data_IF_722326865558
#
_entry.id   IF_722326865558
#
_cell.length_a   1.000
_cell.length_b   1.000
_cell.length_c   1.000
_cell.angle_alpha   90.00
_cell.angle_beta   90.00
_cell.angle_gamma   90.00
#
_symmetry.space_group_name_H-M   'P 1'
#
loop_
_entity.id
_entity.type
_entity.pdbx_description
1 polymer ?
#
# COMPACT_ATOMS: atom_id res chain seq x y z
N UNK A 1 -13.56 -1.50 8.63
CA UNK A 1 -13.66 -0.67 9.56
C UNK A 1 -13.33 0.77 8.26
N UNK A 2 -13.76 1.59 8.58
CA UNK A 2 -13.39 3.34 7.60
C UNK A 2 -12.08 3.99 7.71
N UNK A 3 -11.40 4.13 7.11
CA UNK A 3 -10.26 5.24 7.00
C UNK A 3 -10.36 6.39 7.53
N UNK A 4 -9.82 7.00 8.54
CA UNK A 4 -9.83 7.85 9.15
C UNK A 4 -9.94 9.06 8.16
N UNK A 5 -11.03 10.07 8.08
CA UNK A 5 -10.70 11.65 6.96
C UNK A 5 -9.53 12.25 7.37
N UNK A 6 -8.97 12.31 6.57
CA UNK A 6 -7.68 12.96 6.19
C UNK A 6 -8.18 14.77 6.31
N UNK A 7 -8.46 15.32 7.72
CA UNK A 7 -8.41 16.91 7.69
C UNK A 7 -7.33 17.60 7.58
N UNK A 8 -6.17 17.10 8.05
CA UNK A 8 -4.62 17.49 8.04
C UNK A 8 -3.40 16.91 7.33
N UNK A 9 -2.45 17.24 7.39
CA UNK A 9 -1.57 16.51 6.74
C UNK A 9 -1.17 15.56 7.50
N UNK A 10 -0.86 14.37 6.92
CA UNK A 10 -0.36 12.93 7.22
C UNK A 10 0.89 12.72 7.40
N UNK A 11 1.62 12.13 8.37
CA UNK A 11 2.95 11.44 8.04
C UNK A 11 2.64 10.02 8.31
N UNK A 12 3.52 8.85 7.36
CA UNK A 12 3.38 7.73 7.72
C UNK A 12 4.09 7.32 7.83
N UNK A 13 4.74 6.90 9.47
CA UNK A 13 5.78 6.37 9.63
C UNK A 13 5.76 4.86 9.63
N UNK A 14 6.72 4.15 8.86
CA UNK A 14 6.70 2.83 9.04
C UNK A 14 7.91 1.77 9.40
N UNK A 15 7.27 0.71 10.48
CA UNK A 15 8.44 -0.20 10.77
C UNK A 15 8.64 -1.15 9.58
N UNK A 16 9.89 -0.74 9.57
CA UNK A 16 11.11 -1.52 8.05
C UNK A 16 10.41 -3.19 8.33
N UNK A 17 11.17 -3.65 9.53
CA UNK A 17 11.34 -4.67 10.29
C UNK A 17 10.00 -5.62 9.85
N UNK A 18 9.04 -5.12 10.71
CA UNK A 18 8.08 -5.68 10.31
C UNK A 18 7.23 -5.76 9.52
N UNK A 19 7.14 -5.11 8.17
CA UNK A 19 6.66 -5.27 7.17
C UNK A 19 7.50 -6.36 6.52
N UNK A 20 9.29 -6.16 6.66
CA UNK A 20 10.34 -6.89 6.29
C UNK A 20 9.32 -8.44 6.19
N UNK A 21 9.69 -9.42 7.85
CA UNK A 21 9.42 -10.36 8.21
C UNK A 21 8.14 -10.86 7.88
N UNK A 22 6.80 -9.86 7.84
CA UNK A 22 5.74 -10.24 7.08
C UNK A 22 5.77 -10.27 5.90
N UNK A 23 6.29 -9.71 5.04
CA UNK A 23 6.54 -10.21 3.83
C UNK A 23 6.91 -11.43 3.16
N UNK A 24 8.73 -11.42 4.03
CA UNK A 24 9.15 -12.60 4.03
C UNK A 24 8.28 -14.01 4.45
N UNK A 25 7.22 -14.21 5.85
CA UNK A 25 7.12 -15.25 5.34
C UNK A 25 5.29 -15.54 5.05
N UNK A 26 4.82 -14.23 4.29
CA UNK A 26 3.64 -14.52 3.54
C UNK A 26 4.24 -15.54 2.42
N UNK A 27 5.39 -15.54 1.79
CA UNK A 27 5.74 -16.44 0.66
C UNK A 27 6.65 -17.55 1.11
N UNK A 28 6.95 -17.59 2.24
CA UNK A 28 7.42 -18.76 3.05
C UNK A 28 7.29 -20.36 2.47
N UNK A 29 5.71 -20.63 2.35
CA UNK A 29 5.23 -21.59 1.71
C UNK A 29 6.17 -22.14 0.33
N UNK A 30 6.13 -20.88 -0.94
CA UNK A 30 6.37 -20.64 -2.13
C UNK A 30 7.16 -19.74 -2.34
N UNK A 31 8.58 -19.72 -1.65
CA UNK A 31 9.52 -18.39 -2.05
C UNK A 31 9.20 -17.91 -3.70
N UNK A 32 9.45 -16.80 -3.47
CA UNK A 32 9.29 -15.77 -4.85
C UNK A 32 11.26 -16.07 -5.16
N UNK A 33 11.74 -16.05 -6.63
CA UNK A 33 12.96 -16.73 -6.62
C UNK A 33 13.51 -15.88 -8.16
N UNK A 34 14.40 -14.93 -8.16
CA UNK A 34 14.86 -14.34 -9.81
C UNK A 34 15.73 -15.74 -10.25
N UNK A 35 16.50 -14.96 -11.51
CA UNK A 35 17.19 -16.06 -12.47
C UNK A 35 18.61 -16.37 -12.16
N UNK A 36 18.73 -15.35 -11.20
CA UNK A 36 20.07 -15.76 -10.20
C UNK A 36 19.60 -16.92 -8.95
N UNK A 37 18.22 -17.15 -8.63
CA UNK A 37 18.38 -17.99 -7.58
C UNK A 37 18.01 -17.40 -6.33
N UNK A 38 18.43 -15.46 -6.42
CA UNK A 38 17.54 -14.97 -5.09
C UNK A 38 16.63 -15.03 -4.23
N UNK A 39 16.39 -15.14 -3.50
CA UNK A 39 14.87 -15.14 -2.77
C UNK A 39 14.42 -13.63 -2.83
N UNK A 40 13.67 -13.28 -3.74
CA UNK A 40 13.16 -11.86 -4.01
C UNK A 40 11.74 -11.82 -3.16
N UNK A 41 11.24 -13.06 -2.12
CA UNK A 41 9.40 -12.98 -1.55
C UNK A 41 9.66 -11.68 -1.04
N UNK A 42 10.72 -11.44 0.14
CA UNK A 42 10.61 -10.02 0.88
C UNK A 42 10.83 -8.55 0.53
N UNK A 43 11.27 -8.42 -0.51
CA UNK A 43 11.90 -7.36 -1.53
C UNK A 43 10.26 -7.29 -2.01
N UNK A 44 9.54 -8.21 -2.63
CA UNK A 44 8.69 -7.88 -3.74
C UNK A 44 6.89 -7.53 -2.76
N UNK A 45 6.94 -8.57 -1.39
CA UNK A 45 6.13 -8.20 -0.62
C UNK A 45 6.04 -6.53 0.01
N UNK A 46 7.16 -6.01 0.30
CA UNK A 46 7.65 -4.68 0.38
C UNK A 46 7.47 -3.71 -0.08
N UNK A 47 7.82 -4.01 -1.67
CA UNK A 47 7.41 -3.08 -2.87
C UNK A 47 5.84 -3.17 -2.65
N UNK A 48 5.22 -4.08 -3.03
CA UNK A 48 3.56 -4.00 -3.18
C UNK A 48 3.11 -3.27 -2.03
N UNK A 49 3.54 -3.19 -0.44
CA UNK A 49 2.78 -2.47 0.49
C UNK A 49 3.37 -1.34 0.22
N UNK A 50 4.52 -0.73 -0.19
CA UNK A 50 5.04 0.69 -0.37
C UNK A 50 3.69 1.32 -1.85
N UNK A 51 3.78 0.61 -2.63
CA UNK A 51 2.61 1.16 -3.50
C UNK A 51 0.97 1.37 -3.00
N UNK A 52 1.13 0.08 -2.27
CA UNK A 52 -0.67 0.27 -1.74
C UNK A 52 -1.00 1.49 -0.42
N UNK A 53 0.14 2.07 0.03
CA UNK A 53 0.22 2.82 0.78
C UNK A 53 -0.06 4.21 -0.08
N UNK A 54 0.83 4.47 -0.74
CA UNK A 54 0.46 5.67 -1.99
C UNK A 54 -0.51 5.73 -2.70
N UNK A 55 -0.69 4.65 -3.10
CA UNK A 55 -2.45 4.10 -3.85
C UNK A 55 -3.60 4.89 -3.32
N UNK A 56 -3.72 4.06 -2.05
CA UNK A 56 -4.86 3.87 -0.81
C UNK A 56 -4.95 5.12 0.12
N UNK A 57 -3.70 5.55 0.75
CA UNK A 57 -3.58 6.25 1.81
C UNK A 57 -3.16 7.72 1.41
N UNK A 58 -2.80 8.40 0.22
CA UNK A 58 -1.94 9.48 -0.18
C UNK A 58 -1.28 10.19 1.17
N UNK A 59 -0.10 9.56 1.43
CA UNK A 59 0.93 9.98 2.69
C UNK A 59 1.27 11.61 2.15
N UNK A 60 1.17 12.29 2.95
CA UNK A 60 2.22 13.82 2.45
C UNK A 60 3.84 14.05 2.80
N UNK A 61 3.46 13.07 4.21
CA UNK A 61 5.12 12.37 4.58
C UNK A 61 5.21 11.15 4.77
N UNK A 62 6.48 10.54 4.39
CA UNK A 62 6.75 9.19 5.06
C UNK A 62 8.23 8.98 5.41
N UNK A 63 8.18 8.11 6.48
CA UNK A 63 9.43 7.77 7.02
C UNK A 63 9.59 6.53 6.91
N UNK A 64 10.55 5.48 6.39
CA UNK A 64 11.10 4.41 6.63
C UNK A 64 11.87 4.04 7.75
N UNK A 65 11.43 3.35 9.04
CA UNK A 65 12.51 3.40 10.25
C UNK A 65 12.89 2.53 10.37
N UNK A 66 14.32 1.98 10.83
CA UNK A 66 15.08 0.16 10.71
C UNK A 66 15.24 0.89 12.30
N UNK A 67 15.74 -0.53 12.71
CA UNK A 67 16.72 -0.70 13.92
C UNK A 67 18.23 -0.60 13.31
N UNK A 68 18.78 0.16 14.80
CA UNK A 68 20.35 0.47 14.34
C UNK A 68 20.88 0.00 15.68
N UNK A 69 21.77 -0.67 15.70
CA UNK A 69 23.00 -1.24 16.60
C UNK A 69 21.89 -2.05 17.65
N UNK A 70 23.49 -1.96 18.72
CA UNK A 70 22.39 -2.85 20.44
C UNK A 70 21.76 -1.34 20.66
N UNK A 71 20.13 -1.78 21.34
CA UNK A 71 19.72 -0.85 21.64
C UNK A 71 20.01 -0.94 23.37
N UNK A 72 19.53 0.44 24.37
CA UNK A 72 19.93 0.30 25.52
C UNK A 72 18.92 -0.89 27.02
N UNK A 73 17.93 -1.36 25.88
CA UNK A 73 17.18 -2.66 26.42
C UNK A 73 18.38 -3.38 26.43
N UNK A 74 18.89 -3.86 25.74
CA UNK A 74 20.01 -4.75 25.53
C UNK A 74 20.80 -4.85 26.66
N UNK A 75 21.23 -3.37 26.81
CA UNK A 75 22.69 -3.25 28.10
C UNK A 75 21.93 -3.36 29.20
N UNK A 76 20.74 -2.87 29.51
CA UNK A 76 19.67 -3.07 30.74
C UNK A 76 19.54 -4.01 31.09
N UNK A 77 19.02 -5.35 30.31
CA UNK A 77 18.59 -6.55 30.11
C UNK A 77 19.16 -8.14 29.26
N UNK A 78 20.24 -8.02 28.87
CA UNK A 78 20.97 -9.34 28.22
C UNK A 78 19.86 -10.42 27.74
N UNK A 79 19.09 -10.67 28.56
CA UNK A 79 17.89 -11.59 28.00
C UNK A 79 17.02 -10.94 27.58
N UNK A 80 16.67 -9.80 27.47
CA UNK A 80 16.04 -9.06 26.09
C UNK A 80 15.93 -9.53 24.84
N UNK A 81 15.36 -10.23 24.09
CA UNK A 81 14.70 -10.60 22.90
C UNK A 81 15.76 -11.91 22.57
N UNK A 82 16.64 -12.15 23.46
CA UNK A 82 17.87 -13.45 23.58
C UNK A 82 17.19 -14.56 23.00
N UNK A 83 15.75 -14.84 23.08
CA UNK A 83 15.34 -15.96 22.74
C UNK A 83 14.76 -15.53 20.90
N UNK A 84 14.60 -14.51 20.55
CA UNK A 84 14.17 -14.66 19.24
C UNK A 84 15.23 -15.63 18.04
N UNK A 85 14.68 -15.99 17.44
CA UNK A 85 15.26 -16.56 16.19
C UNK A 85 16.02 -15.44 15.29
N UNK A 86 17.30 -16.32 15.31
CA UNK A 86 17.99 -15.24 14.26
C UNK A 86 17.46 -15.14 12.76
N UNK A 87 17.40 -14.02 12.03
CA UNK A 87 17.42 -13.28 10.85
C UNK A 87 18.08 -14.81 10.10
N UNK A 88 17.08 -15.55 8.78
CA UNK A 88 17.28 -16.77 8.17
C UNK A 88 18.10 -15.78 6.95
N UNK A 89 19.45 -16.34 6.38
CA UNK A 89 20.51 -15.52 5.83
C UNK A 89 20.10 -14.96 4.10
N UNK A 90 18.84 -15.48 3.89
CA UNK A 90 18.16 -15.55 2.60
C UNK A 90 17.67 -14.18 2.44
N UNK A 91 17.19 -13.69 4.17
CA UNK A 91 16.62 -12.42 4.54
C UNK A 91 17.31 -11.56 4.49
N UNK A 92 18.53 -11.57 5.29
CA UNK A 92 19.11 -11.06 5.60
C UNK A 92 20.11 -10.43 4.28
N UNK A 93 19.93 -11.23 3.18
CA UNK A 93 20.36 -11.05 1.66
C UNK A 93 19.19 -10.07 0.79
N UNK A 94 18.04 -10.39 1.17
CA UNK A 94 17.59 -9.36 0.81
C UNK A 94 17.39 -7.73 1.23
N UNK A 95 17.77 -7.29 2.28
CA UNK A 95 17.70 -6.18 3.13
C UNK A 95 18.42 -4.94 2.08
N UNK A 96 19.58 -5.60 1.40
CA UNK A 96 19.76 -4.10 0.52
C UNK A 96 19.05 -4.20 -0.57
N UNK A 97 18.80 -5.43 -1.60
CA UNK A 97 17.75 -4.96 -2.39
C UNK A 97 16.60 -4.07 -1.53
N UNK A 98 15.97 -4.43 -0.66
CA UNK A 98 14.93 -2.96 -0.07
C UNK A 98 15.37 -1.67 0.09
N UNK A 99 16.56 -1.58 0.66
CA UNK A 99 17.55 -0.31 0.86
C UNK A 99 17.58 0.11 -0.76
N UNK A 100 17.71 -0.73 -1.45
CA UNK A 100 17.66 0.10 -3.56
C UNK A 100 16.40 0.23 -3.35
N UNK A 101 15.39 -0.28 -3.58
CA UNK A 101 13.96 0.02 -3.38
C UNK A 101 13.62 1.30 -2.99
N UNK A 102 13.63 1.54 -1.69
CA UNK A 102 13.27 2.67 -1.44
C UNK A 102 14.04 4.07 -1.43
N UNK A 103 15.14 3.88 -2.51
CA UNK A 103 16.17 4.88 -2.72
C UNK A 103 15.74 5.23 -3.92
N UNK A 104 15.47 3.77 -4.68
CA UNK A 104 14.41 4.11 -5.86
C UNK A 104 12.82 5.11 -5.91
N UNK A 105 12.37 4.56 -5.08
CA UNK A 105 10.98 5.63 -4.41
C UNK A 105 11.36 6.60 -3.64
N UNK A 106 12.44 7.13 -3.64
CA UNK A 106 13.01 8.64 -2.82
C UNK A 106 12.14 8.47 -1.55
N UNK A 107 12.11 6.96 -0.63
CA UNK A 107 11.49 6.97 0.55
C UNK A 107 12.98 6.95 1.41
N UNK A 108 12.78 8.24 2.15
CA UNK A 108 13.57 8.51 3.52
C UNK A 108 13.58 7.25 4.58
N UNK A 109 14.70 6.61 4.62
CA UNK A 109 15.23 5.86 5.67
C UNK A 109 15.52 6.50 6.98
N UNK A 110 15.28 6.26 8.45
CA UNK A 110 15.75 7.07 8.99
C UNK A 110 16.29 6.10 10.62
N UNK A 111 17.57 6.10 11.11
CA UNK A 111 18.17 4.94 11.47
C UNK A 111 18.70 5.72 12.79
N UNK A 112 18.26 5.34 13.95
CA UNK A 112 19.40 5.98 15.36
C UNK A 112 20.13 5.13 15.86
N UNK A 113 21.57 5.35 16.38
CA UNK A 113 21.86 4.33 16.40
C UNK A 113 21.93 3.81 18.13
N UNK A 114 21.36 3.24 18.63
CA UNK A 114 21.93 2.74 20.06
C UNK A 114 19.82 2.68 20.66
N UNK A 115 19.20 3.34 19.64
CA UNK A 115 17.86 3.05 20.07
C UNK A 115 16.88 2.24 18.95
N UNK A 116 15.80 1.29 19.46
CA UNK A 116 14.67 1.05 18.32
C UNK A 116 14.03 1.47 17.30
N UNK A 117 13.75 0.77 16.29
CA UNK A 117 12.65 1.22 15.68
C UNK A 117 11.61 2.42 16.48
N UNK A 118 10.82 1.69 17.17
CA UNK A 118 9.91 2.02 18.00
C UNK A 118 9.79 2.64 18.42
N UNK A 119 11.07 3.25 19.56
CA UNK A 119 11.45 5.05 19.65
C UNK A 119 11.54 5.83 18.79
N UNK A 120 12.46 5.53 17.77
CA UNK A 120 12.66 6.67 17.00
C UNK A 120 10.68 7.14 16.26
N UNK A 121 10.29 5.94 16.14
CA UNK A 121 8.71 6.09 15.39
C UNK A 121 7.88 6.89 16.28
N UNK A 122 7.96 6.31 17.80
CA UNK A 122 7.34 7.15 18.93
C UNK A 122 7.65 8.29 19.09
N UNK A 123 8.91 9.11 19.12
CA UNK A 123 9.50 10.13 18.78
C UNK A 123 8.90 11.00 17.79
N UNK A 124 8.98 10.79 16.18
CA UNK A 124 8.70 11.09 15.53
C UNK A 124 7.13 11.38 15.41
N UNK A 125 6.23 10.43 15.61
CA UNK A 125 4.65 10.56 16.14
C UNK A 125 4.01 11.83 17.06
N UNK A 126 4.96 11.54 18.18
CA UNK A 126 4.75 12.74 19.22
C UNK A 126 5.27 14.19 18.18
N UNK A 127 6.03 14.18 17.23
CA UNK A 127 6.41 15.57 17.39
C UNK A 127 5.72 16.11 15.82
N UNK A 128 5.41 15.19 15.46
CA UNK A 128 4.61 15.25 14.16
C UNK A 128 3.00 15.99 14.74
N UNK A 129 2.76 15.19 15.63
CA UNK A 129 1.16 15.63 16.65
C UNK A 129 1.79 16.60 17.08
N UNK A 130 2.51 17.30 17.34
CA UNK A 130 2.63 18.87 18.47
C UNK A 130 2.99 20.12 17.09
N UNK A 131 3.55 19.58 16.03
CA UNK A 131 3.30 20.33 14.52
C UNK A 131 1.92 20.38 14.00
N UNK A 132 0.99 19.80 14.66
CA UNK A 132 -0.38 19.80 14.01
C UNK A 132 -0.30 19.01 13.01
N UNK A 133 0.28 17.92 12.29
CA UNK A 133 0.53 16.68 11.63
C UNK A 133 -0.70 15.40 12.78
N UNK A 134 -1.40 14.52 11.67
CA UNK A 134 -1.79 13.69 11.52
C UNK A 134 -0.74 11.89 11.86
N UNK A 135 0.00 11.46 12.62
CA UNK A 135 0.46 10.28 12.63
C UNK A 135 0.39 9.10 12.06
N UNK A 136 0.87 8.55 10.86
CA UNK A 136 -0.11 7.14 11.09
C UNK A 136 1.17 6.07 10.96
N UNK A 137 1.46 5.62 12.27
CA UNK A 137 2.06 4.40 12.53
C UNK A 137 1.88 3.14 11.52
N UNK A 138 2.65 2.75 10.86
CA UNK A 138 2.63 1.66 10.54
C UNK A 138 3.10 0.30 10.39
N UNK A 139 2.46 -0.17 11.69
CA UNK A 139 3.42 -1.58 12.40
C UNK A 139 2.16 -2.62 12.51
N UNK A 140 2.72 -4.10 12.67
CA UNK A 140 1.98 -5.10 13.56
C UNK A 140 2.35 -4.92 15.19
N UNK A 141 2.97 -4.37 15.08
CA UNK A 141 3.64 -4.76 16.99
C UNK A 141 2.40 -4.10 17.45
N UNK A 142 2.26 -4.79 18.73
CA UNK A 142 0.78 -4.24 20.07
C UNK A 142 1.38 -3.26 20.70
N UNK A 143 3.04 -2.94 20.61
CA UNK A 143 3.31 -2.11 21.31
C UNK A 143 3.02 -0.70 21.24
N UNK A 144 2.88 -0.55 20.63
CA UNK A 144 2.76 1.02 19.32
C UNK A 144 1.47 1.43 20.16
N UNK A 145 0.43 0.71 20.97
CA UNK A 145 -0.85 0.70 21.00
C UNK A 145 -0.76 2.03 22.19
N UNK A 146 0.44 1.69 22.56
CA UNK A 146 0.80 3.17 23.96
C UNK A 146 0.59 4.01 23.43
N UNK A 147 0.89 4.48 22.35
CA UNK A 147 0.84 6.10 21.57
C UNK A 147 0.13 6.42 21.14
N UNK A 148 -1.52 5.51 20.68
CA UNK A 148 -2.72 5.72 20.04
C UNK A 148 -3.31 6.98 20.75
N UNK A 149 -3.99 7.63 20.12
CA UNK A 149 -4.44 9.09 21.17
C UNK A 149 -4.58 10.15 19.47
N UNK A 150 -5.22 11.33 20.10
CA UNK A 150 -5.36 12.28 19.60
C UNK A 150 -4.41 12.89 18.33
N UNK A 151 -4.53 12.56 17.50
CA UNK A 151 -3.52 12.70 16.02
C UNK A 151 -2.47 11.89 15.86
N UNK A 152 -2.39 10.74 16.53
CA UNK A 152 -1.88 9.85 16.15
C UNK A 152 -2.92 7.99 15.98
N UNK A 153 -2.52 7.76 14.80
CA UNK A 153 -2.85 6.37 14.51
C UNK A 153 -2.05 5.55 14.39
N UNK A 154 -2.66 3.94 14.70
CA UNK A 154 -1.49 2.69 13.69
C UNK A 154 -2.70 2.35 12.99
N UNK A 155 -1.86 1.50 11.62
CA UNK A 155 -2.43 1.28 10.41
C UNK A 155 -1.27 -0.21 10.64
N UNK A 156 -2.34 -0.93 11.10
CA UNK A 156 -1.70 -3.10 11.09
C UNK A 156 -2.46 -3.53 9.71
N UNK A 157 -0.99 -4.22 9.23
CA UNK A 157 -1.30 -4.12 7.93
C UNK A 157 -1.90 -5.33 7.36
N UNK A 158 -2.30 -6.00 8.71
CA UNK A 158 -3.10 -7.36 8.75
C UNK A 158 -1.82 -8.37 8.43
N UNK A 159 -2.37 -9.99 8.28
CA UNK A 159 -1.62 -11.09 7.74
C UNK A 159 -2.13 -11.29 5.67
N UNK A 160 -1.43 -11.54 5.21
CA UNK A 160 -1.43 -11.44 3.98
C UNK A 160 -1.54 -12.87 3.71
N UNK A 161 -2.75 -13.49 2.71
CA UNK A 161 -2.77 -14.89 2.41
C UNK A 161 -4.16 -15.38 1.80
N UNK A 162 -4.14 -17.07 2.08
CA UNK A 162 -5.54 -17.54 1.98
C UNK A 162 -6.45 -17.18 3.57
N UNK A 163 -5.99 -17.01 4.36
CA UNK A 163 -6.84 -17.09 5.97
C UNK A 163 -6.24 -15.52 6.35
N UNK A 164 -6.13 -14.90 5.30
CA UNK A 164 -5.54 -13.58 6.06
C UNK A 164 -6.35 -12.27 6.74
N UNK A 165 -5.73 -11.87 7.47
CA UNK A 165 -6.65 -10.57 8.14
C UNK A 165 -6.58 -9.43 7.22
N UNK A 166 -7.24 -9.12 6.89
CA UNK A 166 -7.56 -7.41 6.69
C UNK A 166 -6.43 -6.38 7.34
N UNK A 167 -5.94 -5.01 6.76
CA UNK A 167 -5.37 -4.06 7.14
C UNK A 167 -6.58 -3.38 8.36
N UNK A 168 -5.96 -3.20 9.34
CA UNK A 168 -6.86 -2.98 10.50
C UNK A 168 -6.34 -1.14 10.84
N UNK A 169 -7.20 -0.64 10.92
CA UNK A 169 -6.73 1.21 11.79
C UNK A 169 -7.69 1.07 12.92
N UNK A 170 -6.20 1.68 13.38
CA UNK A 170 -6.56 1.64 14.92
C UNK A 170 -6.02 2.99 15.26
N UNK A 171 -7.42 3.46 16.02
CA UNK A 171 -8.22 5.18 16.11
C UNK A 171 -7.94 5.25 17.70
N UNK A 172 -8.29 6.15 18.45
CA UNK A 172 -8.32 6.75 19.47
C UNK A 172 -9.79 5.89 20.31
N UNK A 173 -10.60 5.49 19.02
CA UNK A 173 -11.68 4.96 19.58
C UNK A 173 -11.86 3.69 19.37
N UNK A 174 -10.94 3.03 18.60
CA UNK A 174 -11.27 1.47 18.65
C UNK A 174 -9.80 0.88 19.21
N UNK A 175 -8.77 1.87 19.95
CA UNK A 175 -7.63 1.06 20.54
C UNK A 175 -7.75 0.04 21.73
N UNK A 176 -9.34 0.86 22.70
CA UNK A 176 -9.22 -0.18 23.91
C UNK A 176 -9.84 -1.32 23.63
N UNK A 177 -10.22 -1.70 22.65
CA UNK A 177 -10.70 -3.11 22.15
C UNK A 177 -9.93 -4.20 21.96
N UNK A 178 -8.63 -3.74 21.80
CA UNK A 178 -7.47 -4.67 22.00
C UNK A 178 -7.13 -5.24 22.80
N UNK A 179 -7.20 -4.39 23.96
CA UNK A 179 -6.74 -4.73 25.61
C UNK A 179 -7.83 -4.37 26.87
N UNK A 180 -8.77 -3.80 26.66
CA UNK A 180 -9.89 -3.77 27.55
C UNK A 180 -9.33 -2.64 28.53
N UNK A 181 -8.65 -1.65 27.71
CA UNK A 181 -7.59 -0.56 28.78
C UNK A 181 -7.16 0.83 27.97
N UNK A 182 -7.12 1.99 28.22
CA UNK A 182 -6.89 2.53 27.31
C UNK A 182 -5.18 2.86 26.98
N UNK A 183 -4.93 3.67 25.79
CA UNK A 183 -3.51 3.40 25.42
C UNK A 183 -2.54 4.06 26.46
N UNK A 184 -2.77 4.64 27.46
CA UNK A 184 -2.22 5.27 28.53
C UNK A 184 -1.61 4.04 29.26
N UNK A 185 -2.67 3.04 29.24
CA UNK A 185 -2.12 2.07 30.51
C UNK A 185 -1.75 0.86 29.32
N UNK A 186 -1.15 0.77 28.47
CA UNK A 186 -0.70 -0.50 27.46
C UNK A 186 0.58 -0.69 27.83
N UNK A 187 1.59 0.14 28.00
CA UNK A 187 2.92 0.12 28.70
C UNK A 187 2.63 -0.87 29.97
N UNK A 188 1.77 -0.74 30.94
CA UNK A 188 1.76 -0.72 32.33
C UNK A 188 1.09 -2.26 32.00
N UNK A 189 0.08 -2.57 31.18
CA UNK A 189 -0.33 -4.00 30.84
C UNK A 189 0.49 -4.94 30.42
N UNK A 190 1.65 -4.29 29.07
CA UNK A 190 2.46 -5.31 28.95
C UNK A 190 3.60 -5.63 30.16
N UNK A 191 3.82 -4.69 30.79
CA UNK A 191 4.67 -4.80 31.96
C UNK A 191 4.05 -5.94 32.92
N UNK A 192 3.16 -5.94 33.19
CA UNK A 192 2.32 -6.87 34.43
C UNK A 192 1.96 -8.45 33.29
N UNK A 193 1.83 -8.16 32.47
CA UNK A 193 1.56 -9.33 31.62
C UNK A 193 3.03 -10.32 31.32
N UNK A 194 4.19 -9.50 30.87
CA UNK A 194 5.28 -10.09 30.07
C UNK A 194 5.15 -10.14 28.25
N UNK A 195 5.94 -10.69 28.22
CA UNK A 195 6.39 -10.85 26.90
C UNK A 195 7.40 -11.89 26.10
N UNK A 196 6.13 -12.86 26.11
CA UNK A 196 7.75 -14.32 25.99
C UNK A 196 8.04 -13.96 24.23
N UNK A 197 7.72 -13.22 23.40
CA UNK A 197 8.52 -13.05 21.77
C UNK A 197 9.65 -12.33 22.49
N UNK A 198 9.71 -11.44 23.36
CA UNK A 198 10.96 -10.41 23.89
C UNK A 198 11.44 -11.00 24.57
N UNK A 199 11.50 -11.86 25.38
CA UNK A 199 11.37 -12.36 26.54
C UNK A 199 11.38 -11.25 27.80
N UNK A 200 10.48 -10.77 27.76
CA UNK A 200 9.92 -9.47 28.93
C UNK A 200 9.49 -10.38 30.05
N UNK A 201 9.84 -10.26 31.09
CA UNK A 201 9.53 -11.49 32.55
C UNK A 201 8.26 -11.23 33.11
N UNK A 202 7.53 -9.55 33.11
CA UNK A 202 6.44 -9.34 33.54
C UNK A 202 6.18 -9.67 34.89
N UNK A 203 5.08 -9.92 35.47
CA UNK A 203 4.25 -11.00 36.74
C UNK A 203 4.00 -12.36 37.19
N UNK A 204 4.65 -12.57 37.51
CA UNK A 204 4.36 -14.52 37.37
C UNK A 204 3.27 -14.11 38.06
N UNK A 205 1.84 -15.23 37.06
CA UNK A 205 0.40 -15.79 37.29
C UNK A 205 -0.44 -13.95 37.44
N UNK A 206 0.03 -13.26 37.01
CA UNK A 206 -0.73 -11.99 36.30
C UNK A 206 -0.66 -12.78 34.83
N UNK A 207 -2.32 -12.84 34.57
CA UNK A 207 -2.07 -12.92 33.13
C UNK A 207 -2.91 -12.17 32.16
N UNK A 208 -3.52 -12.18 31.10
CA UNK A 208 -4.26 -10.53 30.28
C UNK A 208 -5.60 -10.27 31.22
N UNK A 209 -6.12 -10.91 31.12
CA UNK A 209 -7.51 -10.79 32.00
C UNK A 209 -7.26 -9.96 33.48
N UNK A 210 -6.28 -10.87 34.11
CA UNK A 210 -6.17 -10.48 35.49
C UNK A 210 -5.49 -8.54 35.17
N UNK A 211 -4.34 -8.66 34.38
CA UNK A 211 -3.84 -7.23 34.25
C UNK A 211 -4.94 -6.56 33.96
N UNK A 212 -5.74 -6.55 33.00
CA UNK A 212 -6.69 -5.26 32.53
C UNK A 212 -8.39 -5.07 33.36
N UNK A 213 -8.09 -6.37 34.68
CA UNK A 213 -9.11 -5.69 35.41
C UNK A 213 -8.44 -4.82 36.45
N UNK A 214 -7.24 -5.05 36.92
CA UNK A 214 -6.47 -4.30 37.75
C UNK A 214 -6.23 -3.08 37.21
N UNK A 215 -5.67 -2.61 35.89
CA UNK A 215 -5.78 -1.59 35.73
C UNK A 215 -6.84 -0.83 34.71
N UNK A 216 -7.73 -1.30 35.18
CA UNK A 216 -9.39 -0.37 35.26
C UNK A 216 -9.57 0.05 36.40
N UNK A 217 -9.13 -0.46 37.88
CA UNK A 217 -9.40 -0.35 39.49
C UNK A 217 -7.82 0.90 39.53
N UNK A 218 -6.74 0.67 39.02
CA UNK A 218 -5.73 1.62 38.92
C UNK A 218 -5.10 2.54 38.18
N UNK A 219 -4.40 3.64 38.40
CA UNK A 219 -4.24 4.68 37.26
C UNK A 219 -2.84 3.71 36.25
N UNK A 220 -2.14 3.24 37.03
CA UNK A 220 -1.06 2.66 36.96
C UNK A 220 0.07 1.69 37.48
N UNK A 221 1.16 1.22 37.01
CA UNK A 221 1.61 -0.26 38.00
C UNK A 221 2.27 0.30 39.09
N UNK A 222 2.65 1.76 39.40
CA UNK A 222 3.23 2.24 40.85
C UNK A 222 2.05 2.17 42.11
N UNK A 223 0.78 2.72 41.79
CA UNK A 223 -0.46 2.40 42.14
C UNK A 223 -0.96 1.07 42.60
N UNK A 224 -0.29 0.15 41.75
CA UNK A 224 -0.72 -1.66 41.80
C UNK A 224 0.27 -1.95 42.63
N UNK A 225 1.77 -1.26 43.16
CA UNK A 225 2.65 -1.61 43.58
C UNK A 225 2.27 -1.60 44.99
N UNK A 226 1.99 0.11 45.37
CA UNK A 226 1.58 0.42 46.69
C UNK A 226 0.32 -0.08 47.36
N UNK A 227 0.09 -0.68 46.83
CA UNK A 227 -1.69 -1.49 47.13
C UNK A 227 -1.63 -2.78 46.77
N UNK A 228 -0.50 -3.48 46.57
CA UNK A 228 -0.64 -4.51 46.51
C UNK A 228 -0.92 -5.53 47.32
N UNK A 229 -0.76 -5.19 48.52
CA UNK A 229 -1.44 -5.89 49.61
C UNK A 229 -3.17 -6.51 49.40
N UNK A 230 -3.74 -5.50 49.45
CA UNK A 230 -5.62 -5.23 48.98
C UNK A 230 -5.68 -6.21 47.65
N UNK A 231 -5.02 -6.29 46.81
CA UNK A 231 -5.38 -6.65 44.96
C UNK A 231 -5.61 -8.29 45.90
N UNK A 232 -6.41 -7.81 44.15
CA UNK A 232 -7.63 -9.35 43.98
C UNK A 232 -7.30 -10.26 42.83
N UNK A 233 -6.69 -11.08 42.69
CA UNK A 233 -6.94 -12.42 43.62
C UNK A 233 -5.80 -12.11 44.44
N UNK A 234 -5.40 -12.62 45.32
CA UNK A 234 -4.55 -13.20 46.22
C UNK A 234 -3.18 -13.68 45.46
N UNK A 235 -2.91 -14.25 44.39
CA UNK A 235 -2.37 -14.50 43.26
C UNK A 235 -1.51 -13.61 42.63
N UNK A 236 -2.25 -12.34 42.51
CA UNK A 236 -1.80 -11.38 41.86
C UNK A 236 -1.43 -10.27 42.96
N UNK A 237 -1.80 -10.15 44.15
CA UNK A 237 -1.49 -9.81 45.12
C UNK A 237 -0.01 -10.06 45.78
N UNK A 238 0.32 -11.53 46.12
CA UNK A 238 1.52 -12.13 46.27
C UNK A 238 2.66 -12.41 45.21
N UNK A 239 1.83 -12.07 44.09
CA UNK A 239 3.24 -11.68 42.27
C UNK A 239 3.73 -10.45 42.28
N UNK A 240 2.53 -9.28 43.09
CA UNK A 240 3.15 -7.76 42.70
C UNK A 240 4.17 -7.53 43.70
N UNK A 241 4.09 -8.33 45.23
CA UNK A 241 4.62 -7.72 46.42
C UNK A 241 6.05 -8.84 45.89
N UNK A 242 6.00 -9.66 45.53
CA UNK A 242 7.43 -10.56 45.23
C UNK A 242 8.21 -10.01 44.00
N UNK A 243 7.66 -9.56 43.18
CA UNK A 243 8.45 -9.28 41.68
C UNK A 243 8.29 -7.86 41.36
N UNK A 244 7.64 -6.96 42.27
CA UNK A 244 7.51 -5.51 41.79
C UNK A 244 8.77 -4.94 41.16
N UNK A 245 10.15 -5.19 41.57
CA UNK A 245 11.21 -4.78 40.57
C UNK A 245 11.63 -4.98 39.26
N UNK A 246 10.76 -6.68 39.48
CA UNK A 246 10.81 -7.31 37.94
C UNK A 246 9.44 -6.50 36.85
N UNK A 247 8.77 -5.70 37.45
CA UNK A 247 7.44 -5.85 37.00
C UNK A 247 8.51 -4.10 36.75
N UNK A 248 9.17 -3.27 37.18
CA UNK A 248 8.99 -2.54 37.05
C UNK A 248 10.21 -1.99 36.08
N UNK A 249 10.94 -3.25 35.85
CA UNK A 249 11.86 -3.57 34.75
C UNK A 249 11.30 -3.78 33.58
N UNK A 250 10.29 -4.44 33.28
CA UNK A 250 9.29 -4.95 32.80
C UNK A 250 9.11 -3.49 32.05
N UNK A 251 8.43 -2.45 32.58
CA UNK A 251 7.41 -1.04 32.13
C UNK A 251 8.64 -0.48 31.57
N UNK A 252 10.06 0.11 32.05
CA UNK A 252 10.99 0.19 31.41
C UNK A 252 11.41 -0.37 29.45
N UNK A 253 11.59 -2.01 29.76
CA UNK A 253 11.49 -2.65 28.39
C UNK A 253 10.61 -2.68 27.57
N UNK A 254 9.34 -2.54 27.94
CA UNK A 254 8.15 -2.27 26.82
C UNK A 254 7.58 -0.50 26.77
N UNK A 255 7.92 0.21 27.09
CA UNK A 255 7.46 1.23 27.16
C UNK A 255 8.77 2.15 25.85
N UNK A 256 7.86 2.48 25.28
CA UNK A 256 8.72 3.23 23.77
C UNK A 256 8.76 5.16 24.48
N UNK A 257 10.12 4.98 23.90
CA UNK A 257 10.49 6.39 23.75
C UNK A 257 10.14 7.36 23.00
N UNK A 258 9.92 8.39 23.65
CA UNK A 258 8.91 9.86 22.93
C UNK A 258 9.95 10.84 22.89
N UNK A 259 10.63 11.45 23.32
CA UNK A 259 11.86 12.51 23.34
C UNK A 259 13.12 12.33 22.89
N UNK A 260 13.50 11.28 22.03
CA UNK A 260 14.55 11.82 21.15
C UNK A 260 15.40 12.08 20.45
N UNK A 261 16.86 12.88 20.51
CA UNK A 261 17.30 14.01 19.75
C UNK A 261 17.29 12.97 18.19
N UNK A 262 15.89 13.25 17.40
CA UNK A 262 16.02 12.56 16.46
C UNK A 262 15.22 14.23 15.32
N UNK A 263 15.58 14.86 14.31
CA UNK A 263 14.96 16.29 13.69
C UNK A 263 13.45 15.45 13.18
N UNK A 264 12.62 15.95 13.85
CA UNK A 264 11.65 16.08 12.28
C UNK A 264 11.70 16.78 11.50
N UNK A 265 12.39 16.61 10.27
CA UNK A 265 12.73 17.21 9.06
C UNK A 265 11.62 17.18 8.02
N UNK A 266 10.77 17.88 7.90
CA UNK A 266 9.44 17.52 6.89
C UNK A 266 9.62 18.00 5.59
N UNK A 267 10.68 18.49 5.11
CA UNK A 267 10.81 19.23 4.15
C UNK A 267 12.16 17.43 2.88
N UNK A 268 12.54 16.84 4.06
CA UNK A 268 13.43 15.91 3.88
C UNK A 268 12.25 14.34 3.78
N UNK A 269 11.39 14.50 4.50
CA UNK A 269 10.20 13.70 4.97
C UNK A 269 8.89 13.42 3.91
N UNK A 270 9.01 14.35 2.91
CA UNK A 270 7.71 14.66 2.27
C UNK A 270 7.64 13.74 1.09
N UNK A 271 7.11 12.96 0.84
CA UNK A 271 6.90 12.31 -0.55
C UNK A 271 7.04 13.00 -2.00
N UNK A 272 7.95 11.95 -2.30
CA UNK A 272 8.71 12.26 -3.54
C UNK A 272 7.87 11.29 -4.73
N UNK A 273 8.14 11.98 -5.75
CA UNK A 273 7.38 10.91 -7.58
C UNK A 273 9.25 10.00 -7.23
N UNK A 274 8.83 8.51 -7.64
CA UNK A 274 9.87 8.04 -7.62
C UNK A 274 10.80 7.61 -8.91
N UNK A 275 11.87 7.51 -8.84
CA UNK A 275 12.44 7.41 -10.32
C UNK A 275 12.07 6.03 -10.94
N UNK A 276 11.01 6.15 -11.76
CA UNK A 276 10.65 4.99 -12.46
C UNK A 276 11.85 4.13 -13.51
N UNK A 277 12.59 4.63 -13.89
CA UNK A 277 14.22 4.25 -14.75
C UNK A 277 14.38 3.35 -13.60
N UNK A 278 15.35 3.77 -12.73
CA UNK A 278 16.20 2.85 -11.59
C UNK A 278 15.05 2.03 -11.24
N UNK A 279 13.85 2.09 -10.55
CA UNK A 279 13.14 1.28 -10.28
C UNK A 279 12.49 0.15 -11.39
N UNK A 280 12.31 0.35 -12.79
CA UNK A 280 11.94 -0.37 -13.89
C UNK A 280 12.80 -1.48 -13.69
N UNK A 281 14.79 -0.91 -13.87
CA UNK A 281 15.60 -1.71 -14.02
C UNK A 281 15.88 -2.84 -13.01
N UNK A 282 15.54 -2.11 -11.63
CA UNK A 282 15.77 -3.16 -10.25
C UNK A 282 14.71 -4.18 -10.41
N UNK A 283 13.71 -3.53 -10.27
CA UNK A 283 12.48 -4.77 -10.64
C UNK A 283 12.77 -5.78 -11.82
N UNK A 284 13.54 -5.24 -13.07
CA UNK A 284 13.78 -6.43 -13.87
C UNK A 284 14.42 -7.47 -13.12
N UNK A 285 15.46 -6.87 -12.70
CA UNK A 285 16.45 -8.11 -11.91
C UNK A 285 16.11 -8.73 -10.91
N UNK A 286 15.06 -7.91 -9.98
CA UNK A 286 14.41 -8.78 -9.20
C UNK A 286 13.19 -9.88 -9.41
N UNK A 287 12.86 -9.69 -11.03
CA UNK A 287 12.11 -10.74 -11.53
C UNK A 287 10.65 -10.11 -11.51
N UNK A 288 10.57 -9.04 -11.26
CA UNK A 288 8.74 -8.77 -10.62
C UNK A 288 8.34 -7.94 -12.27
N UNK A 289 8.16 -9.12 -12.87
CA UNK A 289 7.66 -8.46 -14.83
C UNK A 289 6.56 -7.95 -14.47
N UNK A 290 5.75 -7.76 -13.42
CA UNK A 290 4.42 -7.18 -13.96
C UNK A 290 4.37 -5.48 -13.07
N UNK A 291 5.87 -5.50 -12.32
CA UNK A 291 6.06 -4.03 -11.93
C UNK A 291 6.90 -3.21 -12.83
N UNK A 292 8.13 -4.33 -13.50
CA UNK A 292 8.68 -3.24 -14.39
C UNK A 292 7.78 -3.12 -15.82
N UNK A 293 6.92 -3.54 -15.68
CA UNK A 293 6.24 -3.23 -16.93
C UNK A 293 5.51 -1.95 -16.84
N UNK A 294 4.86 -2.04 -15.36
CA UNK A 294 4.25 -0.78 -14.75
C UNK A 294 4.84 0.65 -14.73
N UNK A 295 6.64 0.26 -14.30
CA UNK A 295 7.19 1.46 -14.36
C UNK A 295 7.69 1.70 -15.79
N UNK A 296 8.34 1.17 -16.74
CA UNK A 296 8.07 0.99 -17.91
C UNK A 296 7.38 1.85 -19.03
N UNK A 297 6.33 2.01 -18.78
CA UNK A 297 4.76 2.62 -19.19
C UNK A 297 5.26 4.17 -18.40
N UNK A 298 5.99 3.95 -17.06
CA UNK A 298 5.80 5.39 -16.64
C UNK A 298 7.12 5.96 -17.21
N UNK A 299 7.84 5.97 -17.37
CA UNK A 299 9.38 6.54 -17.90
C UNK A 299 9.04 6.83 -19.46
N UNK A 300 7.91 6.00 -20.38
CA UNK A 300 7.43 6.10 -21.62
C UNK A 300 6.63 7.77 -21.66
N UNK A 301 6.07 7.87 -20.48
CA UNK A 301 5.33 9.26 -19.99
C UNK A 301 6.21 10.31 -19.48
N UNK A 302 7.50 10.03 -18.86
CA UNK A 302 8.32 10.89 -18.39
C UNK A 302 9.24 11.49 -19.12
N UNK A 303 9.37 11.00 -20.53
CA UNK A 303 10.37 11.51 -21.49
C UNK A 303 9.66 13.13 -21.60
N UNK A 304 10.32 13.64 -21.88
CA UNK A 304 10.15 15.22 -21.76
C UNK A 304 10.16 15.54 -23.80
N UNK A 305 8.31 15.20 -23.86
CA UNK A 305 8.06 15.38 -25.04
C UNK A 305 8.05 17.21 -24.85
N UNK A 306 9.25 17.93 -25.36
CA UNK A 306 8.85 19.39 -26.12
C UNK A 306 7.86 19.36 -26.83
N UNK A 307 6.77 19.67 -26.18
CA UNK A 307 5.84 19.99 -26.73
C UNK A 307 4.57 20.18 -25.76
N UNK A 308 4.06 21.76 -26.22
CA UNK A 308 3.47 22.25 -24.82
C UNK A 308 2.45 21.25 -24.26
N UNK A 309 1.56 21.53 -23.05
CA UNK A 309 0.45 20.88 -22.77
C UNK A 309 -0.45 21.60 -23.52
N UNK A 310 -1.21 20.78 -24.24
CA UNK A 310 -2.70 21.50 -24.40
C UNK A 310 -3.33 21.84 -23.30
N UNK A 311 -3.51 22.56 -22.35
CA UNK A 311 -4.50 22.77 -21.11
C UNK A 311 -6.11 22.21 -21.41
N UNK A 312 -6.55 21.76 -20.44
CA UNK A 312 -8.09 21.38 -20.46
C UNK A 312 -8.94 21.96 -21.65
N UNK A 313 -8.78 20.90 -22.84
CA UNK A 313 -10.02 21.07 -23.42
C UNK A 313 -11.32 20.10 -23.34
N UNK A 314 -12.37 20.76 -23.40
CA UNK A 314 -13.28 20.08 -23.49
C UNK A 314 -13.50 18.91 -23.99
N UNK A 315 -13.78 17.99 -23.57
CA UNK A 315 -13.39 16.58 -23.80
C UNK A 315 -14.91 15.94 -24.73
N UNK A 316 -15.26 15.87 -25.64
CA UNK A 316 -16.92 14.88 -26.00
C UNK A 316 -16.25 13.50 -26.34
N UNK A 317 -16.49 12.75 -25.76
CA UNK A 317 -16.77 11.09 -26.00
C UNK A 317 -18.23 10.80 -26.02
N UNK A 318 -18.88 9.63 -26.98
CA UNK A 318 -19.56 9.29 -26.98
C UNK A 318 -19.43 7.70 -27.81
N UNK A 319 -20.57 6.96 -27.36
CA UNK A 319 -20.99 5.69 -27.51
C UNK A 319 -21.41 5.45 -28.94
N UNK A 320 -21.18 4.80 -29.55
CA UNK A 320 -22.48 4.59 -30.98
C UNK A 320 -22.54 2.64 -31.15
N UNK A 321 -23.65 2.76 -30.76
CA UNK A 321 -23.83 0.94 -30.17
C UNK A 321 -25.10 1.10 -31.32
N UNK A 322 -25.64 -0.19 -31.26
CA UNK A 322 -27.03 -0.85 -32.15
C UNK A 322 -28.28 0.13 -32.77
N UNK A 323 -28.48 0.64 -31.63
CA UNK A 323 -29.55 2.22 -31.47
C UNK A 323 -29.27 3.14 -32.25
N UNK A 324 -27.45 3.78 -32.25
CA UNK A 324 -27.20 4.61 -32.51
C UNK A 324 -27.01 5.16 -33.87
N UNK A 325 -27.21 6.21 -34.87
CA UNK A 325 -26.86 6.84 -36.12
C UNK A 325 -25.87 7.03 -36.17
N UNK A 326 -25.37 6.20 -37.34
CA UNK A 326 -24.00 6.25 -37.40
C UNK A 326 -23.31 7.46 -38.59
N UNK A 327 -24.45 8.17 -39.12
CA UNK A 327 -24.61 9.03 -40.23
C UNK A 327 -23.31 10.12 -40.16
N UNK A 328 -23.74 10.71 -38.68
CA UNK A 328 -22.89 12.10 -38.67
C UNK A 328 -21.30 11.58 -38.46
N UNK A 329 -21.18 10.51 -37.71
CA UNK A 329 -19.96 10.40 -37.53
C UNK A 329 -19.39 9.97 -39.32
N UNK A 330 -20.02 9.12 -39.87
CA UNK A 330 -19.78 8.81 -41.79
C UNK A 330 -19.13 10.46 -42.07
N UNK A 331 -19.85 11.10 -42.09
CA UNK A 331 -20.70 12.71 -42.86
C UNK A 331 -19.06 13.35 -42.42
N UNK A 332 -18.57 13.59 -40.90
CA UNK A 332 -17.55 14.35 -40.31
C UNK A 332 -16.32 13.72 -40.40
N UNK A 333 -15.99 12.28 -41.05
CA UNK A 333 -14.81 11.62 -41.40
C UNK A 333 -14.76 12.22 -42.92
N UNK A 334 -16.10 12.11 -43.38
CA UNK A 334 -15.39 12.11 -45.05
C UNK A 334 -15.43 13.79 -45.18
N UNK A 335 -16.15 14.99 -44.24
CA UNK A 335 -15.34 16.17 -44.75
C UNK A 335 -14.12 16.28 -44.30
N UNK A 336 -13.69 15.41 -43.21
CA UNK A 336 -12.02 16.43 -42.89
C UNK A 336 -10.99 15.32 -43.69
N UNK A 337 -11.42 14.22 -44.45
CA UNK A 337 -10.69 13.32 -45.20
C UNK A 337 -8.98 13.07 -44.68
N UNK A 338 -9.51 13.17 -42.86
CA UNK A 338 -8.22 12.63 -42.13
C UNK A 338 -8.96 12.00 -40.82
N UNK A 339 -9.01 10.38 -39.94
CA UNK A 339 -9.70 10.52 -38.88
C UNK A 339 -8.58 9.36 -38.18
N UNK A 340 -8.34 9.73 -37.24
CA UNK A 340 -7.55 9.24 -35.84
C UNK A 340 -8.12 7.89 -35.75
N UNK A 341 -7.86 6.67 -36.35
CA UNK A 341 -8.38 5.47 -35.47
C UNK A 341 -7.96 4.48 -34.29
N UNK A 342 -8.32 3.46 -33.33
CA UNK A 342 -8.17 3.29 -32.09
C UNK A 342 -8.76 2.01 -32.11
N UNK A 343 -8.09 0.74 -31.60
CA UNK A 343 -8.80 -0.53 -32.02
C UNK A 343 -8.28 -1.01 -30.27
N UNK A 344 -9.72 -1.93 -30.14
CA UNK A 344 -9.18 -3.00 -29.14
C UNK A 344 -9.59 -4.46 -29.38
N UNK A 345 -8.74 -5.28 -28.75
CA UNK A 345 -8.56 -6.56 -28.89
C UNK A 345 -8.62 -7.39 -27.74
N UNK A 346 -9.06 -8.80 -28.35
CA UNK A 346 -9.49 -9.76 -26.70
C UNK A 346 -7.75 -9.88 -26.30
N UNK A 347 -7.13 -10.34 -26.87
CA UNK A 347 -5.84 -10.76 -26.29
C UNK A 347 -4.98 -9.81 -27.11
N UNK A 348 -3.28 -9.36 -26.63
CA UNK A 348 -2.53 -8.66 -27.22
C UNK A 348 -1.37 -9.37 -28.39
N UNK A 349 -2.17 -11.05 -28.56
CA UNK A 349 -1.18 -11.09 -29.64
C UNK A 349 -1.77 -10.86 -30.93
N UNK A 350 -1.28 -10.30 -31.48
CA UNK A 350 -1.88 -9.69 -33.59
C UNK A 350 -2.30 -11.14 -33.70
N UNK A 351 -1.99 -12.20 -34.07
CA UNK A 351 -2.34 -13.45 -34.49
C UNK A 351 -3.91 -14.10 -34.30
N UNK A 352 -3.80 -13.94 -32.95
CA UNK A 352 -4.72 -14.52 -32.42
C UNK A 352 -6.25 -13.87 -31.79
N UNK A 353 -6.00 -12.55 -31.35
CA UNK A 353 -6.89 -11.91 -30.94
C UNK A 353 -7.89 -11.20 -31.77
N UNK A 354 -9.32 -11.59 -31.36
CA UNK A 354 -10.52 -10.78 -32.12
C UNK A 354 -10.64 -9.12 -31.47
N UNK A 355 -11.07 -8.91 -32.87
CA UNK A 355 -12.07 -6.82 -32.52
C UNK A 355 -12.70 -6.76 -31.69
N UNK A 356 -12.89 -6.36 -30.63
CA UNK A 356 -13.75 -5.75 -29.67
C UNK A 356 -14.11 -4.57 -29.94
N UNK A 357 -13.58 -3.32 -30.52
CA UNK A 357 -14.07 -2.17 -30.68
C UNK A 357 -13.52 -1.21 -31.54
N UNK A 358 -13.64 -0.45 -32.03
CA UNK A 358 -13.20 0.87 -32.86
C UNK A 358 -13.60 2.00 -32.46
N UNK A 359 -12.43 3.01 -32.44
CA UNK A 359 -12.72 4.52 -31.75
C UNK A 359 -12.29 5.28 -32.99
N UNK A 360 -13.13 6.46 -33.19
CA UNK A 360 -12.50 7.31 -34.35
C UNK A 360 -12.92 8.62 -33.22
N UNK A 361 -11.51 9.43 -34.57
CA UNK A 361 -11.42 11.02 -33.90
C UNK A 361 -11.39 11.65 -35.10
N UNK A 362 -11.60 12.97 -35.62
CA UNK A 362 -11.52 13.76 -36.92
C UNK A 362 -11.18 14.99 -36.10
N UNK A 363 -11.19 15.34 -34.79
CA UNK A 363 -10.45 16.56 -34.05
C UNK A 363 -9.86 16.23 -32.35
N UNK A 364 -9.03 16.64 -31.96
CA UNK A 364 -8.65 17.03 -30.56
C UNK A 364 -9.88 16.79 -29.70
N UNK A 365 -10.20 16.26 -29.24
CA UNK A 365 -11.04 16.51 -27.14
C UNK A 365 -12.10 15.55 -28.07
N UNK A 366 -12.65 15.15 -29.34
CA UNK A 366 -14.05 14.37 -29.63
C UNK A 366 -13.72 12.85 -29.98
N UNK A 367 -14.34 11.65 -29.32
CA UNK A 367 -14.17 10.46 -30.01
C UNK A 367 -15.40 9.84 -30.16
N UNK A 368 -15.51 8.95 -31.21
CA UNK A 368 -16.86 8.26 -31.10
C UNK A 368 -16.48 6.66 -30.60
N UNK A 369 -16.77 6.11 -29.83
CA UNK A 369 -16.31 4.47 -29.42
C UNK A 369 -17.54 3.69 -30.07
N UNK A 370 -17.31 2.67 -30.48
CA UNK A 370 -17.97 1.62 -31.61
C UNK A 370 -17.90 0.51 -30.98
N UNK A 371 -18.48 -0.07 -29.82
CA UNK A 371 -18.58 -1.79 -29.32
C UNK A 371 -18.93 -2.62 -31.11
N UNK A 372 -18.49 -3.58 -30.80
CA UNK A 372 -18.53 -4.72 -31.98
C UNK A 372 -18.70 -5.93 -31.66
N UNK A 373 -19.41 -6.82 -32.02
CA UNK A 373 -19.49 -8.38 -31.70
C UNK A 373 -20.34 -8.97 -30.54
N UNK A 374 -20.44 -9.79 -30.32
CA UNK A 374 -21.31 -11.02 -29.73
C UNK A 374 -21.13 -10.69 -28.15
N UNK A 375 -20.01 -10.43 -27.78
CA UNK A 375 -19.34 -9.99 -26.41
C UNK A 375 -19.48 -9.00 -25.98
N UNK A 376 -20.49 -9.22 -25.08
CA UNK A 376 -21.11 -8.39 -23.76
C UNK A 376 -19.71 -7.66 -23.12
N UNK A 377 -19.56 -6.22 -23.35
CA UNK A 377 -18.59 -6.04 -22.25
C UNK A 377 -19.09 -6.76 -20.76
N UNK A 378 -18.48 -7.03 -20.16
CA UNK A 378 -18.26 -7.93 -18.61
C UNK A 378 -19.26 -6.53 -17.93
N UNK A 379 -20.20 -6.84 -17.00
CA UNK A 379 -20.84 -6.65 -16.02
C UNK A 379 -20.19 -5.91 -15.26
N UNK A 380 -19.66 -4.96 -15.23
CA UNK A 380 -18.64 -3.82 -13.78
C UNK A 380 -20.24 -3.34 -13.59
N UNK A 381 -21.19 -4.09 -12.36
CA UNK A 381 -21.92 -3.15 -12.26
C UNK A 381 -20.96 -2.73 -10.52
N UNK A 382 -21.05 -1.71 -11.34
CA UNK A 382 -20.85 -0.56 -9.90
C UNK A 382 -22.51 -0.01 -9.91
N UNK A 383 -22.91 -0.50 -8.29
CA UNK A 383 -24.41 -0.51 -7.57
C UNK A 383 -24.14 1.22 -7.53
N UNK A 384 -25.12 1.40 -8.72
CA UNK A 384 -25.53 2.94 -8.92
C UNK A 384 -25.98 3.69 -10.41
N UNK A 385 -27.25 4.13 -10.70
CA UNK A 385 -27.34 4.67 -11.51
C UNK A 385 -27.93 4.24 -12.60
N UNK A 386 -29.10 4.35 -13.48
CA UNK A 386 -29.84 3.54 -14.35
C UNK A 386 -29.18 3.52 -15.56
N UNK A 387 -28.64 2.19 -15.51
CA UNK A 387 -27.75 2.35 -16.66
C UNK A 387 -28.45 1.87 -18.37
N UNK A 388 -28.40 3.14 -19.44
CA UNK A 388 -28.76 2.40 -20.71
C UNK A 388 -27.96 1.24 -21.12
N UNK A 389 -28.65 0.39 -21.59
CA UNK A 389 -28.33 -0.85 -22.09
C UNK A 389 -27.75 -0.43 -23.44
N UNK A 390 -26.29 -0.25 -23.16
CA UNK A 390 -25.38 -0.31 -25.12
C UNK A 390 -25.33 -1.73 -25.66
N UNK A 391 -25.80 -1.85 -26.01
CA UNK A 391 -25.86 -2.87 -27.50
C UNK A 391 -25.45 -3.31 -28.14
N UNK A 392 -24.07 -3.45 -28.11
CA UNK A 392 -22.58 -4.00 -29.02
C UNK A 392 -23.38 -3.91 -30.49
N UNK A 393 -22.74 -3.42 -32.05
CA UNK A 393 -23.04 -3.22 -32.97
C UNK A 393 -22.37 -4.28 -33.74
N UNK A 394 -23.17 -4.91 -34.60
CA UNK A 394 -22.97 -6.22 -35.24
C UNK A 394 -21.34 -5.97 -35.51
N UNK A 395 -20.89 -7.56 -36.11
CA UNK A 395 -19.08 -7.31 -36.79
C UNK A 395 -19.54 -6.79 -38.22
N UNK A 396 -18.37 -5.86 -38.71
CA UNK A 396 -17.77 -5.02 -39.80
C UNK A 396 -18.43 -5.50 -40.99
N UNK A 397 -18.96 -6.77 -41.05
CA UNK A 397 -19.41 -7.67 -42.38
C UNK A 397 -20.57 -6.91 -42.46
N UNK A 398 -21.46 -6.51 -41.54
CA UNK A 398 -23.46 -6.28 -41.43
C UNK A 398 -23.27 -5.24 -42.47
N UNK A 399 -24.95 -5.14 -42.63
CA UNK A 399 -25.30 -3.84 -43.59
C UNK A 399 -25.25 -2.86 -42.58
N UNK A 400 -25.47 -2.64 -41.46
CA UNK A 400 -25.27 -1.71 -40.17
C UNK A 400 -24.14 -1.31 -40.59
N UNK A 401 -23.04 -1.56 -40.66
CA UNK A 401 -21.02 -1.15 -41.03
C UNK A 401 -21.04 -0.84 -42.07
N UNK A 402 -21.58 -1.12 -43.11
CA UNK A 402 -21.21 -0.82 -44.57
C UNK A 402 -20.37 0.28 -44.84
N UNK A 403 -20.76 1.59 -44.03
CA UNK A 403 -20.52 2.97 -44.33
C UNK A 403 -19.23 3.20 -43.74
N UNK A 404 -19.34 2.26 -42.67
CA UNK A 404 -17.91 2.92 -41.51
C UNK A 404 -16.57 1.73 -42.61
N UNK A 405 -17.47 0.66 -42.86
CA UNK A 405 -16.49 0.10 -44.27
C UNK A 405 -15.55 0.61 -45.13
N UNK A 406 -16.95 1.35 -46.19
CA UNK A 406 -16.08 1.87 -47.14
C UNK A 406 -15.35 3.05 -46.69
N UNK A 407 -15.38 4.05 -45.70
CA UNK A 407 -14.40 4.64 -44.87
C UNK A 407 -13.61 4.15 -44.93
N UNK A 408 -13.17 2.85 -44.08
CA UNK A 408 -11.75 2.25 -44.06
C UNK A 408 -11.23 2.00 -45.19
N UNK A 409 -11.40 1.33 -46.26
CA UNK A 409 -11.37 1.23 -47.58
C UNK A 409 -11.51 2.52 -48.28
N UNK A 410 -11.61 3.38 -48.25
CA UNK A 410 -11.47 4.48 -48.93
C UNK A 410 -9.73 5.20 -48.92
N UNK A 411 -9.03 5.06 -50.04
CA UNK A 411 -8.09 5.38 -49.88
C UNK A 411 -7.73 7.25 -49.90
N UNK A 412 -8.90 8.02 -50.08
CA UNK A 412 -8.54 9.50 -50.43
C UNK A 412 -8.75 9.68 -48.41
N UNK A 413 -9.40 8.98 -48.20
CA UNK A 413 -8.94 9.54 -46.49
C UNK A 413 -8.02 8.51 -45.18
N UNK A 414 -7.24 9.98 -45.11
CA UNK A 414 -5.86 9.47 -44.37
C UNK A 414 -6.60 8.92 -42.66
N UNK A 415 -5.89 7.82 -42.61
CA UNK A 415 -6.21 6.54 -41.39
C UNK A 415 -4.81 7.03 -40.43
N UNK A 416 -5.15 7.66 -39.52
CA UNK A 416 -3.36 7.91 -38.54
C UNK A 416 -4.33 6.75 -37.18
N UNK A 417 -2.71 6.53 -36.84
CA UNK A 417 -3.27 5.54 -35.31
C UNK A 417 -2.10 4.73 -35.10
N UNK A 418 -2.23 4.28 -33.54
CA UNK A 418 -0.88 3.52 -33.14
C UNK A 418 -1.17 2.06 -33.74
N UNK A 419 -0.02 1.04 -33.99
CA UNK A 419 -0.44 -0.23 -34.35
C UNK A 419 -1.38 -0.59 -35.57
N UNK A 420 -1.77 -0.06 -36.51
CA UNK A 420 -2.75 0.13 -37.49
C UNK A 420 -2.53 -0.98 -38.17
N UNK A 421 -0.59 -1.62 -38.35
CA UNK A 421 -0.76 -2.94 -39.13
C UNK A 421 -1.47 -3.76 -38.81
N UNK A 422 -1.84 -3.93 -37.26
CA UNK A 422 -2.51 -5.04 -36.35
C UNK A 422 -4.14 -5.10 -36.91
N UNK A 423 -4.84 -3.68 -36.64
CA UNK A 423 -5.78 -2.94 -37.42
C UNK A 423 -5.89 -3.80 -39.00
N UNK A 424 -5.29 -3.27 -39.50
CA UNK A 424 -5.63 -3.50 -40.83
C UNK A 424 -5.53 -5.12 -41.21
N UNK A 425 -4.70 -5.89 -40.52
CA UNK A 425 -4.44 -7.22 -40.81
C UNK A 425 -6.23 -7.85 -40.12
N UNK A 426 -6.43 -7.22 -39.02
CA UNK A 426 -7.63 -8.21 -38.21
C UNK A 426 -8.89 -7.71 -39.04
N UNK A 427 -8.85 -6.76 -39.87
CA UNK A 427 -9.59 -5.82 -40.30
C UNK A 427 -9.78 -6.98 -42.02
N UNK A 428 -8.69 -7.05 -42.33
CA UNK A 428 -9.01 -7.98 -43.77
C UNK A 428 -8.94 -8.95 -43.13
N UNK A 429 -8.63 -10.09 -42.32
CA UNK A 429 -8.81 -11.14 -42.02
C UNK A 429 -10.32 -11.87 -42.02
N UNK A 430 -10.84 -10.85 -41.51
CA UNK A 430 -13.10 -10.77 -41.13
C UNK A 430 -13.27 -9.88 -42.15
N UNK A 431 -12.75 -9.09 -42.89
CA UNK A 431 -13.45 -8.83 -44.07
C UNK A 431 -13.55 -7.88 -44.52
#
# INVERSE_FOLDING_TARGET
MSIPSKDVPRIFLIDAYALIYRSYFAFIKRPLTNAAGENTSAPFGFTRFLLDIRENFDPDYLAVVFDAGVSFRDVEYPEYKATREKMPDDLRASLGRIRDILDGFNDPVVELEGYEADDVIGTLAIKARDQGLEAVIVSGDKDFYQLIGPGIHLLNPGRGGATGVASEWVTEENAIEKFGIPPSQVADYLALVGDSSDNVPGAPGIGKKTASSLLQNYEDIEQLIVHAEELKPPRASKSLQENAEKVRLSKRLVTIMTDLDVPLDLDSLKVKEPNNAVLRDLFAELGFRRLTEQFSAAVSSDTPSSEEEPGEKDVSYQILDLQSDLTDLVEDIRASGRVAIASEFTTKDPLVGDLVSLAFSTKSGVASYLPLGDQKAFELTLEGEDQETVENLPGLKSRELAAIKEILEDPEIEKVGHDLKRTAFRLHVRG
#
